data_IF_612357298274
#
_entry.id   IF_612357298274
#
_cell.length_a   1.000
_cell.length_b   1.000
_cell.length_c   1.000
_cell.angle_alpha   90.00
_cell.angle_beta   90.00
_cell.angle_gamma   90.00
#
_symmetry.space_group_name_H-M   'P 1'
#
loop_
_entity.id
_entity.type
_entity.pdbx_description
1 polymer ?
#
# COMPACT_ATOMS: atom_id res chain seq x y z
N UNK A 1 -21.42 14.94 -14.66
CA UNK A 1 -21.95 13.92 -15.77
C UNK A 1 -22.65 14.24 -16.64
N UNK A 2 -22.66 15.04 -17.91
CA UNK A 2 -24.05 15.46 -18.53
C UNK A 2 -24.71 14.07 -19.24
N UNK A 3 -25.76 14.12 -18.80
CA UNK A 3 -26.88 13.20 -18.86
C UNK A 3 -26.95 13.02 -20.43
N UNK A 4 -26.36 11.96 -20.96
CA UNK A 4 -26.24 11.19 -22.49
C UNK A 4 -27.84 10.50 -22.64
N UNK A 5 -28.37 11.10 -23.59
CA UNK A 5 -29.71 10.37 -24.22
C UNK A 5 -29.75 10.54 -25.22
N UNK A 6 -29.73 9.15 -25.31
CA UNK A 6 -29.99 8.25 -26.99
C UNK A 6 -31.26 8.23 -27.14
N UNK A 7 -31.91 8.87 -28.44
CA UNK A 7 -33.45 9.12 -28.74
C UNK A 7 -33.04 7.80 -29.93
N UNK A 8 -34.35 7.15 -29.83
CA UNK A 8 -34.54 5.87 -30.91
C UNK A 8 -35.62 6.17 -31.54
N UNK A 9 -35.99 6.07 -32.61
CA UNK A 9 -37.35 5.98 -33.43
C UNK A 9 -37.20 4.33 -33.96
N UNK A 10 -38.53 3.75 -33.74
CA UNK A 10 -38.56 2.22 -34.29
C UNK A 10 -38.55 2.02 -35.32
N UNK A 11 -37.30 2.02 -36.26
CA UNK A 11 -36.98 1.74 -37.69
C UNK A 11 -35.76 1.17 -37.48
N UNK A 12 -35.62 0.89 -38.45
CA UNK A 12 -33.48 -0.25 -38.61
C UNK A 12 -32.75 0.33 -38.64
N UNK A 13 -32.82 1.61 -39.11
CA UNK A 13 -31.58 2.76 -39.19
C UNK A 13 -30.94 3.27 -38.16
N UNK A 14 -32.40 3.73 -37.08
CA UNK A 14 -32.01 4.43 -35.75
C UNK A 14 -31.78 3.57 -34.42
N UNK A 15 -32.22 2.67 -34.89
CA UNK A 15 -31.79 1.09 -33.78
C UNK A 15 -30.23 0.87 -34.18
N UNK A 16 -29.43 0.90 -35.02
CA UNK A 16 -28.63 0.32 -35.91
C UNK A 16 -27.85 1.51 -35.10
N UNK A 17 -28.00 2.45 -35.62
CA UNK A 17 -27.13 3.60 -34.78
C UNK A 17 -27.38 4.02 -33.55
N UNK A 18 -28.14 3.30 -32.75
CA UNK A 18 -28.49 3.49 -31.26
C UNK A 18 -27.12 2.73 -31.07
N UNK A 19 -27.45 0.98 -31.60
CA UNK A 19 -26.23 0.14 -30.83
C UNK A 19 -24.96 0.41 -31.33
N UNK A 20 -24.70 0.80 -32.56
CA UNK A 20 -23.00 1.64 -32.70
C UNK A 20 -22.96 2.83 -31.58
N UNK A 21 -23.61 3.69 -31.42
CA UNK A 21 -23.33 4.56 -30.11
C UNK A 21 -23.22 4.13 -28.72
N UNK A 22 -23.69 2.36 -28.11
CA UNK A 22 -24.00 1.91 -27.43
C UNK A 22 -22.51 1.70 -27.06
N UNK A 23 -22.25 0.79 -28.24
CA UNK A 23 -20.58 -0.24 -28.62
C UNK A 23 -19.55 0.85 -27.99
N UNK A 24 -19.65 2.12 -29.28
CA UNK A 24 -18.47 3.65 -28.92
C UNK A 24 -18.39 3.48 -27.57
N UNK A 25 -19.40 3.95 -26.55
CA UNK A 25 -19.79 4.35 -25.47
C UNK A 25 -19.21 3.09 -24.42
N UNK A 26 -18.97 1.81 -24.85
CA UNK A 26 -19.07 0.48 -23.81
C UNK A 26 -17.10 0.77 -24.03
N UNK A 27 -16.66 1.30 -25.66
CA UNK A 27 -15.10 0.92 -25.60
C UNK A 27 -14.78 2.02 -24.74
N UNK A 28 -15.28 3.34 -25.04
CA UNK A 28 -14.79 4.79 -24.07
C UNK A 28 -14.58 4.65 -23.08
N UNK A 29 -15.70 3.71 -22.13
CA UNK A 29 -16.11 3.28 -20.68
C UNK A 29 -14.79 2.36 -19.92
N UNK A 30 -14.82 1.80 -21.06
CA UNK A 30 -13.64 0.27 -20.88
C UNK A 30 -11.97 0.94 -20.75
N UNK A 31 -11.59 1.97 -21.88
CA UNK A 31 -11.06 2.51 -21.67
C UNK A 31 -10.30 3.76 -20.72
N UNK A 32 -11.42 3.96 -20.17
CA UNK A 32 -11.23 5.12 -19.09
C UNK A 32 -11.08 4.74 -17.92
N UNK A 33 -11.68 3.56 -17.43
CA UNK A 33 -11.63 2.56 -16.11
C UNK A 33 -10.10 1.92 -16.50
N UNK A 34 -9.51 1.84 -17.49
CA UNK A 34 -8.31 1.31 -17.25
C UNK A 34 -7.44 2.81 -16.70
N UNK A 35 -7.83 3.74 -17.79
CA UNK A 35 -6.80 4.97 -17.25
C UNK A 35 -6.97 5.77 -15.73
N UNK A 36 -7.98 5.36 -15.31
CA UNK A 36 -8.67 5.43 -13.86
C UNK A 36 -7.96 4.82 -12.68
N UNK A 37 -7.74 3.53 -13.12
CA UNK A 37 -7.30 2.11 -12.80
C UNK A 37 -5.49 2.47 -12.23
N UNK A 38 -5.23 3.03 -13.44
CA UNK A 38 -3.48 3.32 -13.57
C UNK A 38 -3.34 4.82 -12.73
N UNK A 39 -4.26 5.89 -12.71
CA UNK A 39 -4.33 6.52 -12.17
C UNK A 39 -4.24 6.25 -10.36
N UNK A 40 -4.88 5.62 -10.39
CA UNK A 40 -4.77 5.59 -9.13
C UNK A 40 -3.98 4.73 -8.21
N UNK A 41 -3.30 3.82 -9.14
CA UNK A 41 -1.97 2.98 -8.80
C UNK A 41 -0.98 3.94 -8.63
N UNK A 42 -0.88 4.89 -9.70
CA UNK A 42 0.46 5.37 -9.43
C UNK A 42 0.26 6.50 -8.62
N UNK A 43 -0.78 7.18 -8.37
CA UNK A 43 -1.07 7.71 -6.93
C UNK A 43 -0.70 6.57 -5.79
N UNK A 44 -0.91 5.91 -5.31
CA UNK A 44 -0.98 4.55 -4.58
C UNK A 44 0.57 4.47 -4.01
N UNK A 45 1.02 4.44 -5.57
CA UNK A 45 2.68 4.09 -5.18
C UNK A 45 3.47 5.31 -4.91
N UNK A 46 3.05 6.60 -5.27
CA UNK A 46 3.71 7.77 -5.07
C UNK A 46 3.65 7.98 -3.08
N UNK A 47 2.48 7.56 -2.59
CA UNK A 47 1.80 7.82 -1.43
C UNK A 47 2.76 6.81 -0.65
N UNK A 48 2.35 5.99 -1.05
CA UNK A 48 3.61 4.50 -0.14
C UNK A 48 5.07 4.48 -0.03
N UNK A 49 5.62 5.10 -1.77
CA UNK A 49 7.17 5.23 -0.99
C UNK A 49 6.91 6.34 -0.09
N UNK A 50 6.72 7.77 0.07
CA UNK A 50 6.50 8.78 0.95
C UNK A 50 6.80 7.98 2.38
N UNK A 51 5.58 7.52 2.73
CA UNK A 51 4.92 7.01 3.91
C UNK A 51 6.11 5.45 4.13
N UNK A 52 6.81 4.82 3.24
CA UNK A 52 7.93 4.03 3.15
C UNK A 52 9.16 4.69 3.64
N UNK A 53 9.25 5.86 2.88
CA UNK A 53 10.58 6.82 3.11
C UNK A 53 10.89 7.33 4.34
N UNK A 54 9.97 7.94 5.48
CA UNK A 54 9.20 8.06 6.49
C UNK A 54 9.51 7.13 7.79
N UNK A 55 9.15 5.93 7.25
CA UNK A 55 8.80 4.97 8.46
C UNK A 55 10.31 4.89 9.93
N UNK A 56 9.63 4.66 10.91
CA UNK A 56 10.06 4.53 11.96
C UNK A 56 11.12 3.02 11.98
N UNK A 57 12.53 2.84 11.48
CA UNK A 57 12.94 1.37 11.46
C UNK A 57 14.35 1.28 12.15
N UNK A 58 14.63 0.26 12.70
CA UNK A 58 15.92 -0.03 12.79
C UNK A 58 16.58 -1.61 11.79
N UNK A 59 17.52 -1.44 11.16
CA UNK A 59 18.04 -1.78 10.38
C UNK A 59 17.87 -0.97 9.11
N UNK A 60 18.53 -1.78 7.61
CA UNK A 60 18.36 -0.66 6.01
C UNK A 60 16.99 -0.93 6.00
N UNK A 61 16.51 -0.14 5.47
CA UNK A 61 14.99 -0.23 4.62
C UNK A 61 15.11 -0.22 3.41
N UNK A 62 14.83 -1.53 3.11
CA UNK A 62 15.21 -2.00 1.34
C UNK A 62 14.03 -1.46 0.29
N UNK A 63 12.82 -1.26 1.34
CA UNK A 63 11.49 -1.40 0.40
C UNK A 63 11.66 0.03 -0.30
N UNK A 64 10.60 -0.92 -1.49
CA UNK A 64 10.51 -0.35 -3.00
C UNK A 64 8.88 -0.07 -3.18
N UNK A 65 8.17 0.56 -3.91
CA UNK A 65 7.06 0.75 -4.39
C UNK A 65 6.85 0.31 -5.61
N UNK A 66 5.72 -0.09 -6.41
CA UNK A 66 6.08 -0.67 -7.80
C UNK A 66 4.66 -0.94 -8.53
N UNK A 67 4.02 -0.51 -9.41
CA UNK A 67 2.12 -0.81 -10.16
C UNK A 67 2.64 -2.40 -10.80
N UNK A 68 1.93 -3.16 -10.11
CA UNK A 68 1.99 -4.60 -10.90
C UNK A 68 0.58 -4.52 -11.90
N UNK A 69 0.34 -5.13 -13.00
CA UNK A 69 -0.80 -5.28 -13.50
C UNK A 69 -0.96 -6.71 -13.43
N UNK A 70 -2.64 -6.83 -12.84
CA UNK A 70 -2.79 -8.59 -12.62
C UNK A 70 -4.12 -9.04 -13.31
N UNK A 71 -4.03 -8.56 -14.57
CA UNK A 71 -5.22 -8.97 -15.42
C UNK A 71 -5.95 -7.82 -15.90
N UNK A 72 -6.87 -8.60 -16.60
CA UNK A 72 -8.40 -7.36 -17.11
C UNK A 72 -9.05 -6.46 -15.70
N UNK A 73 -9.00 -5.42 -15.87
CA UNK A 73 -9.47 -4.21 -14.67
C UNK A 73 -8.77 -4.61 -13.30
N UNK A 74 -7.64 -5.12 -13.02
CA UNK A 74 -6.85 -5.60 -11.71
C UNK A 74 -5.37 -4.51 -12.03
N UNK A 75 -5.02 -3.76 -10.89
CA UNK A 75 -3.76 -3.31 -10.81
C UNK A 75 -3.73 -3.45 -9.34
N UNK A 76 -2.33 -3.66 -9.11
CA UNK A 76 -1.87 -3.85 -7.70
C UNK A 76 -0.97 -2.65 -7.34
N UNK A 77 -0.90 -2.63 -5.81
CA UNK A 77 0.40 -1.61 -5.58
C UNK A 77 0.98 -2.50 -4.88
N UNK A 78 2.48 -2.76 -4.93
CA UNK A 78 2.86 -3.62 -4.30
C UNK A 78 4.41 -3.30 -4.03
N UNK A 79 4.64 -3.36 -2.45
CA UNK A 79 5.79 -3.20 -1.58
C UNK A 79 6.68 -4.29 -1.33
N UNK A 80 7.52 -4.48 -1.68
CA UNK A 80 8.85 -5.41 -2.27
C UNK A 80 10.48 -5.05 -1.18
N UNK A 81 10.47 -5.51 -0.41
CA UNK A 81 11.72 -5.52 0.57
C UNK A 81 11.58 -6.52 1.70
N UNK A 82 13.00 -6.88 2.23
CA UNK A 82 13.13 -7.80 3.07
C UNK A 82 12.50 -6.89 4.68
N UNK A 83 12.19 -5.68 4.94
CA UNK A 83 11.69 -4.86 5.54
C UNK A 83 10.21 -4.69 5.53
N UNK A 84 9.89 -4.99 4.24
CA UNK A 84 8.59 -4.34 3.93
C UNK A 84 7.03 -4.80 5.35
N UNK A 85 7.26 -6.18 6.13
CA UNK A 85 6.47 -6.34 6.66
C UNK A 85 6.65 -6.05 8.50
N UNK A 86 8.11 -5.83 8.39
CA UNK A 86 8.27 -5.69 9.83
C UNK A 86 8.11 -3.72 10.14
N UNK A 87 7.95 -3.24 8.70
CA UNK A 87 7.44 -1.98 8.94
C UNK A 87 6.17 -1.60 8.75
N UNK A 88 5.67 -2.44 7.86
CA UNK A 88 4.13 -2.40 7.97
C UNK A 88 3.55 -2.97 9.49
N UNK A 89 3.76 -4.04 10.12
CA UNK A 89 2.86 -4.41 10.97
C UNK A 89 4.28 -4.08 12.37
N UNK A 90 5.02 -3.53 12.27
CA UNK A 90 6.13 -3.52 13.68
C UNK A 90 6.26 -4.71 13.91
N UNK A 91 7.50 -5.09 15.00
CA UNK A 91 8.28 -6.39 15.79
C UNK A 91 8.63 -6.02 16.75
N UNK A 92 8.75 -6.44 17.46
CA UNK A 92 9.49 -6.84 18.81
C UNK A 92 8.33 -6.84 20.25
N UNK A 93 8.88 -6.51 21.31
CA UNK A 93 8.22 -6.28 22.87
C UNK A 93 7.26 -5.10 22.61
N UNK A 94 7.49 -4.36 22.46
CA UNK A 94 6.40 -2.59 22.30
C UNK A 94 5.60 -2.62 21.35
N UNK A 95 5.58 -2.45 20.22
CA UNK A 95 5.02 -2.25 19.36
C UNK A 95 4.05 -3.69 18.43
N UNK A 96 4.16 -4.72 18.97
CA UNK A 96 2.84 -5.79 18.44
C UNK A 96 2.21 -5.31 18.85
N UNK A 97 0.73 -5.32 17.92
CA UNK A 97 -1.04 -5.41 18.05
C UNK A 97 -1.34 -3.79 17.74
N UNK A 98 -0.69 -3.03 17.26
CA UNK A 98 -1.21 -1.45 16.97
C UNK A 98 -1.61 -1.44 15.62
N UNK A 99 -1.21 -2.55 14.73
CA UNK A 99 -1.70 -2.66 13.19
C UNK A 99 -3.08 -3.09 13.01
N UNK A 100 -4.18 -1.73 12.60
CA UNK A 100 -5.91 -2.13 12.94
C UNK A 100 -6.03 -3.84 11.91
N UNK A 101 -5.38 -3.87 11.11
CA UNK A 101 -5.42 -5.55 10.38
C UNK A 101 -4.47 -6.25 10.44
N UNK A 102 -3.58 -6.27 11.67
CA UNK A 102 -2.63 -7.77 11.53
C UNK A 102 -3.14 -8.72 12.67
N UNK A 103 -4.22 -8.82 12.32
CA UNK A 103 -5.45 -9.96 13.04
C UNK A 103 -5.75 -10.84 11.74
N UNK A 104 -6.16 -9.96 11.03
CA UNK A 104 -5.87 -10.55 9.12
C UNK A 104 -5.21 -11.68 8.57
N UNK A 105 -3.78 -11.01 9.13
CA UNK A 105 -2.51 -11.34 8.42
C UNK A 105 -1.69 -12.40 9.24
N UNK A 106 -2.37 -12.77 10.49
CA UNK A 106 -1.69 -13.50 11.29
C UNK A 106 -0.42 -12.31 12.07
N UNK A 107 -0.55 -11.22 11.82
CA UNK A 107 0.94 -10.69 12.06
C UNK A 107 0.55 -10.11 13.43
N UNK A 108 0.11 -10.86 14.70
CA UNK A 108 -0.31 -10.62 15.91
C UNK A 108 0.98 -10.43 16.79
N UNK A 109 0.97 -10.41 17.91
CA UNK A 109 1.14 -10.61 19.48
C UNK A 109 1.95 -12.51 19.43
N UNK A 110 3.29 -12.89 19.54
CA UNK A 110 3.35 -14.21 19.88
C UNK A 110 3.08 -15.18 18.54
N UNK A 111 2.73 -14.28 17.05
CA UNK A 111 2.66 -15.18 15.89
C UNK A 111 3.79 -14.43 15.07
N UNK A 112 4.31 -13.56 15.32
CA UNK A 112 5.28 -12.97 14.04
C UNK A 112 6.08 -12.22 14.83
N UNK A 113 7.28 -11.81 14.58
CA UNK A 113 7.90 -11.25 15.17
C UNK A 113 8.33 -11.00 16.64
N UNK A 114 7.41 -11.25 17.66
CA UNK A 114 7.57 -11.72 19.02
C UNK A 114 7.92 -13.64 19.92
N UNK A 115 8.65 -13.21 20.30
CA UNK A 115 9.43 -14.34 20.95
C UNK A 115 9.18 -13.89 22.60
N UNK A 116 8.08 -14.56 23.16
CA UNK A 116 7.90 -14.65 24.93
C UNK A 116 8.85 -15.10 25.65
N UNK A 117 9.23 -13.97 26.45
CA UNK A 117 10.12 -14.11 27.30
C UNK A 117 11.55 -14.12 27.35
N UNK A 118 11.99 -14.60 26.29
CA UNK A 118 13.53 -14.13 26.01
C UNK A 118 14.38 -12.76 25.61
N UNK A 119 12.68 -11.94 25.61
CA UNK A 119 13.48 -10.50 24.36
C UNK A 119 12.31 -8.98 25.16
N UNK A 120 12.01 -9.94 26.65
CA UNK A 120 11.76 -8.51 27.13
C UNK A 120 12.58 -7.08 27.54
N UNK A 121 13.77 -7.70 27.40
CA UNK A 121 15.11 -6.33 27.39
C UNK A 121 15.57 -6.17 26.23
N UNK A 122 14.68 -6.12 24.75
CA UNK A 122 14.46 -6.45 23.50
C UNK A 122 15.95 -7.10 23.18
N UNK A 123 16.81 -7.04 22.10
CA UNK A 123 17.64 -7.61 21.57
C UNK A 123 19.34 -7.20 20.69
N UNK A 124 19.66 -7.78 20.62
CA UNK A 124 21.31 -6.72 19.84
C UNK A 124 21.48 -7.87 18.34
N UNK A 125 21.95 -6.87 17.72
CA UNK A 125 22.24 -7.38 16.15
C UNK A 125 23.33 -6.63 15.58
N UNK A 126 24.75 -7.12 14.73
CA UNK A 126 25.08 -6.06 13.96
C UNK A 126 24.49 -5.52 12.49
N UNK A 127 24.65 -4.43 12.63
CA UNK A 127 24.30 -3.80 11.20
C UNK A 127 23.82 -2.23 11.16
N UNK A 128 23.19 -1.73 10.98
CA UNK A 128 22.68 -0.40 10.39
C UNK A 128 21.48 -0.05 11.66
N UNK A 129 21.88 0.85 12.61
CA UNK A 129 20.60 1.28 13.34
C UNK A 129 19.56 1.82 12.70
N UNK A 130 19.57 1.94 11.50
CA UNK A 130 17.98 2.98 11.00
C UNK A 130 18.03 3.96 12.05
N UNK A 131 16.57 4.12 12.29
CA UNK A 131 15.97 5.54 12.85
C UNK A 131 15.55 5.05 14.07
N UNK A 132 15.78 3.75 14.37
CA UNK A 132 15.26 3.72 15.90
C UNK A 132 16.28 2.35 16.72
N UNK A 133 17.05 1.91 16.15
CA UNK A 133 18.35 1.60 16.83
C UNK A 133 19.28 1.94 17.90
N UNK A 134 19.61 1.75 18.66
CA UNK A 134 20.70 2.22 19.83
C UNK A 134 22.00 1.39 19.59
N UNK A 135 22.98 2.05 18.90
CA UNK A 135 24.09 2.18 19.02
C UNK A 135 25.25 2.18 20.63
N UNK A 136 25.55 0.36 20.80
CA UNK A 136 26.15 0.63 22.34
C UNK A 136 27.88 1.08 21.73
N UNK A 137 27.78 1.76 22.68
CA UNK A 137 29.29 2.34 22.45
C UNK A 137 30.15 2.08 23.79
N UNK A 138 29.64 1.53 24.76
CA UNK A 138 30.40 0.76 26.00
C UNK A 138 30.29 -0.09 26.23
N UNK A 139 31.16 -1.22 26.91
CA UNK A 139 31.28 -2.91 27.25
C UNK A 139 31.53 -3.64 26.68
N UNK A 140 31.40 -4.91 26.67
CA UNK A 140 31.33 -6.11 25.83
C UNK A 140 30.77 -6.17 24.42
N UNK A 141 29.49 -6.35 24.60
CA UNK A 141 29.01 -5.48 22.29
C UNK A 141 29.25 -3.82 22.16
N UNK A 142 29.71 -3.29 22.11
CA UNK A 142 30.36 -2.22 21.54
C UNK A 142 30.22 -2.30 19.98
N UNK A 143 29.35 -1.49 19.41
CA UNK A 143 29.65 -1.65 17.82
C UNK A 143 27.75 -2.43 17.64
N UNK A 144 27.35 -3.03 18.59
CA UNK A 144 26.28 -4.17 17.99
C UNK A 144 24.89 -3.01 18.24
N UNK A 145 24.08 -3.31 17.93
CA UNK A 145 22.90 -2.32 17.76
C UNK A 145 21.72 -3.35 19.04
N UNK A 146 20.98 -2.20 19.63
CA UNK A 146 20.27 -2.62 20.67
C UNK A 146 18.83 -2.10 20.37
N UNK A 147 18.07 -3.13 20.26
CA UNK A 147 16.20 -2.85 19.89
C UNK A 147 15.50 -3.69 20.97
N UNK A 148 14.26 -2.69 20.76
CA UNK A 148 12.92 -3.40 21.33
C UNK A 148 11.82 -3.48 20.52
N UNK A 149 12.29 -3.60 19.26
CA UNK A 149 11.46 -3.64 18.24
C UNK A 149 10.82 -1.96 17.56
N UNK A 150 10.37 -2.60 16.69
CA UNK A 150 9.41 -1.14 15.35
C UNK A 150 8.75 -1.07 15.72
N UNK A 151 7.99 -0.27 15.95
CA UNK A 151 6.35 0.30 15.65
C UNK A 151 5.71 -0.23 14.31
N UNK A 152 4.22 -0.26 14.27
CA UNK A 152 3.61 -0.54 13.23
C UNK A 152 3.32 0.71 12.38
N UNK A 153 4.28 1.31 11.47
CA UNK A 153 4.42 2.31 10.55
C UNK A 153 2.84 2.22 9.74
N UNK A 154 2.13 0.93 9.93
CA UNK A 154 1.06 1.06 8.78
C UNK A 154 0.84 2.01 7.17
N UNK A 155 1.90 1.64 6.60
CA UNK A 155 2.51 2.10 5.62
C UNK A 155 1.60 2.14 4.42
N UNK A 156 1.43 0.46 4.14
CA UNK A 156 0.45 0.08 2.91
C UNK A 156 -1.76 0.49 3.49
N UNK A 157 -1.39 0.14 4.57
CA UNK A 157 -2.96 1.01 5.39
C UNK A 157 -3.39 1.68 5.14
N UNK A 158 -2.42 3.17 5.76
CA UNK A 158 -2.37 4.36 5.54
C UNK A 158 -2.59 4.80 4.22
N UNK A 159 -1.69 4.20 3.19
CA UNK A 159 -1.59 4.36 1.13
C UNK A 159 -3.47 4.21 1.09
N UNK A 160 -3.50 3.01 1.25
CA UNK A 160 -5.31 2.92 0.92
C UNK A 160 -6.28 3.87 1.92
N UNK A 161 -5.96 3.93 2.95
CA UNK A 161 -7.13 5.13 3.86
C UNK A 161 -6.92 6.50 2.66
N UNK A 162 -5.68 6.80 2.47
CA UNK A 162 -5.70 7.85 1.55
C UNK A 162 -6.13 7.90 0.04
N UNK A 163 -5.71 7.01 -0.72
CA UNK A 163 -6.37 7.02 -1.80
C UNK A 163 -8.03 6.49 -1.60
N UNK A 164 -9.02 6.37 -1.08
CA UNK A 164 -10.11 6.14 -0.48
C UNK A 164 -10.65 7.70 -0.55
N UNK A 165 -10.15 8.71 0.20
CA UNK A 165 -9.75 10.13 0.28
C UNK A 165 -9.90 10.91 -1.40
N UNK A 166 -8.86 10.10 -1.93
CA UNK A 166 -8.95 10.87 -3.32
C UNK A 166 -9.46 10.17 -4.42
N UNK A 167 -10.20 9.10 -4.46
CA UNK A 167 -10.82 8.71 -5.50
C UNK A 167 -11.71 9.49 -5.98
N UNK A 168 -13.05 9.94 -5.85
CA UNK A 168 -13.26 10.71 -6.52
C UNK A 168 -12.92 12.27 -7.42
N UNK A 169 -11.65 12.55 -6.59
CA UNK A 169 -10.93 13.27 -7.21
C UNK A 169 -9.98 13.02 -8.94
N UNK A 170 -9.64 11.87 -8.27
CA UNK A 170 -8.74 11.20 -9.61
C UNK A 170 -10.10 10.66 -10.35
N UNK A 171 -11.04 9.66 -10.13
CA UNK A 171 -12.18 9.76 -10.94
C UNK A 171 -13.07 10.67 -11.81
N UNK A 172 -13.45 12.21 -11.42
CA UNK A 172 -13.51 13.08 -12.09
C UNK A 172 -12.31 13.72 -12.61
N UNK A 173 -10.74 13.70 -12.55
CA UNK A 173 -10.20 13.97 -13.69
C UNK A 173 -10.06 13.13 -14.58
N UNK A 174 -10.72 11.50 -14.59
CA UNK A 174 -10.77 10.63 -15.90
C UNK A 174 -11.76 10.71 -16.74
N UNK A 175 -12.74 10.68 -15.99
CA UNK A 175 -14.31 10.53 -16.66
C UNK A 175 -14.82 11.94 -17.53
N UNK A 176 -14.08 12.99 -16.95
CA UNK A 176 -14.92 14.39 -17.33
C UNK A 176 -13.87 14.48 -19.13
#
# INVERSE_FOLDING_TARGET
MSKRVIKVQLNERSINNAIKELENFKKWLVEKTKEFLKALADEGVQIANVKFASAVYDGTNDVTCSVEERGDNKIAVVAVGGATLFIEFGTGVRYPDNHPEAGKHGMVRGEYGYKLGKMAKGWRYQGDPGSNGEVITEGKHVGEVHTYGNPANMCMYLTVRELEEKFEEIARRVYV
#
